data_IF_338505840574
#
_entry.id   IF_338505840574
#
_cell.length_a   1.000
_cell.length_b   1.000
_cell.length_c   1.000
_cell.angle_alpha   90.00
_cell.angle_beta   90.00
_cell.angle_gamma   90.00
#
_symmetry.space_group_name_H-M   'P 1'
#
loop_
_entity.id
_entity.type
_entity.pdbx_description
1 polymer ?
#
# COMPACT_ATOMS: atom_id res chain seq x y z
N UNK A 1 3.88 93.03 1.97
CA UNK A 1 5.33 92.68 2.73
C UNK A 1 4.83 91.49 3.52
N UNK A 2 5.44 90.43 2.80
CA UNK A 2 6.90 89.86 3.26
C UNK A 2 7.32 89.63 4.44
N UNK A 3 7.56 88.31 4.50
CA UNK A 3 8.03 87.33 4.11
C UNK A 3 8.07 85.84 5.23
N UNK A 4 8.15 84.92 3.99
CA UNK A 4 8.05 83.17 4.68
C UNK A 4 9.46 83.52 5.44
N UNK A 5 9.34 82.47 6.18
CA UNK A 5 10.84 81.39 6.35
C UNK A 5 9.78 80.02 7.31
N UNK A 6 9.80 79.16 6.98
CA UNK A 6 10.17 77.50 7.05
C UNK A 6 11.03 77.14 8.34
N UNK A 7 10.46 76.34 9.34
CA UNK A 7 11.19 75.21 9.18
C UNK A 7 10.24 73.99 10.40
N UNK A 8 10.02 72.97 9.45
CA UNK A 8 9.99 71.75 10.11
C UNK A 8 9.67 71.39 11.16
N UNK A 9 8.64 70.23 11.89
CA UNK A 9 9.03 69.01 12.03
C UNK A 9 8.03 67.76 12.47
N UNK A 10 7.92 66.75 11.72
CA UNK A 10 6.93 65.61 12.40
C UNK A 10 5.59 65.73 12.43
N UNK A 11 5.18 64.90 11.44
CA UNK A 11 3.45 64.44 11.88
C UNK A 11 4.37 62.72 12.37
N UNK A 12 3.83 62.25 13.52
CA UNK A 12 3.71 60.98 13.79
C UNK A 12 2.23 60.14 13.36
N UNK A 13 3.13 59.36 12.29
CA UNK A 13 1.91 58.45 11.51
C UNK A 13 1.86 56.93 12.51
N UNK A 14 1.12 56.68 12.85
CA UNK A 14 1.10 55.51 14.04
C UNK A 14 0.48 54.13 12.50
N UNK A 15 1.91 53.58 12.31
CA UNK A 15 1.45 52.57 11.37
C UNK A 15 1.03 51.38 12.32
N UNK A 16 -0.44 50.71 11.95
CA UNK A 16 -1.01 49.63 12.25
C UNK A 16 -0.14 48.35 11.22
N UNK A 17 0.95 47.78 11.45
CA UNK A 17 1.64 46.59 10.61
C UNK A 17 0.33 45.53 11.03
N UNK A 18 -0.80 44.94 10.11
CA UNK A 18 -1.07 43.90 10.44
C UNK A 18 -0.24 42.60 9.99
N UNK A 19 -0.17 41.90 11.27
CA UNK A 19 0.82 40.73 10.89
C UNK A 19 0.04 39.71 10.35
N UNK A 20 0.53 39.56 8.89
CA UNK A 20 0.01 38.19 7.83
C UNK A 20 1.23 37.38 8.01
N UNK A 21 0.90 36.56 9.19
CA UNK A 21 1.38 34.85 9.43
C UNK A 21 1.27 33.80 7.87
N UNK A 22 2.12 34.47 7.47
CA UNK A 22 2.86 33.57 6.22
C UNK A 22 3.34 32.27 7.04
N UNK A 23 2.66 31.39 6.56
CA UNK A 23 2.96 29.86 7.06
C UNK A 23 4.01 29.67 5.47
N UNK A 24 5.23 29.97 6.30
CA UNK A 24 6.58 29.30 5.33
C UNK A 24 6.58 28.28 5.18
N UNK A 25 5.55 27.67 4.28
CA UNK A 25 6.42 26.24 4.13
C UNK A 25 7.65 26.16 3.13
N UNK A 26 8.59 25.88 3.85
CA UNK A 26 10.35 25.34 3.67
C UNK A 26 9.99 24.78 2.30
N UNK A 27 10.10 25.72 0.90
CA UNK A 27 10.86 25.35 -0.42
C UNK A 27 12.14 24.41 -0.32
N UNK A 28 11.67 23.01 -0.29
CA UNK A 28 13.15 22.35 -0.49
C UNK A 28 13.55 22.92 -1.72
N UNK A 29 14.22 23.95 -1.95
CA UNK A 29 15.16 24.10 -3.01
C UNK A 29 16.67 22.85 -3.21
N UNK A 30 16.44 22.21 -3.45
CA UNK A 30 17.63 20.99 -4.25
C UNK A 30 17.12 19.43 -4.18
N UNK A 31 18.48 18.81 -4.27
CA UNK A 31 17.92 17.31 -4.54
C UNK A 31 18.09 16.81 -3.10
N UNK A 32 17.23 15.60 -2.84
CA UNK A 32 17.76 14.50 -1.57
C UNK A 32 18.82 14.46 -1.49
N UNK A 33 19.43 14.90 0.15
CA UNK A 33 20.97 13.86 -0.34
C UNK A 33 20.80 12.75 0.44
N UNK A 34 21.14 10.93 -0.06
CA UNK A 34 20.76 10.23 0.52
C UNK A 34 21.85 9.77 1.56
N UNK A 35 23.00 10.58 1.86
CA UNK A 35 24.01 10.34 3.05
C UNK A 35 22.76 10.74 3.99
N UNK A 36 22.12 11.85 4.04
CA UNK A 36 21.34 11.99 5.61
C UNK A 36 20.11 11.62 5.48
N UNK A 37 19.94 10.76 6.92
CA UNK A 37 18.84 9.81 6.60
C UNK A 37 17.43 10.37 7.27
N UNK A 38 17.61 11.12 7.36
CA UNK A 38 16.20 12.67 7.27
C UNK A 38 15.75 12.41 5.94
N UNK A 39 16.50 12.81 4.41
CA UNK A 39 16.27 12.62 3.14
C UNK A 39 16.08 11.14 2.47
N UNK A 40 16.64 10.43 3.24
CA UNK A 40 16.38 8.94 3.43
C UNK A 40 14.74 8.75 3.57
N UNK A 41 14.32 9.21 4.63
CA UNK A 41 13.09 9.23 5.04
C UNK A 41 11.79 9.84 4.02
N UNK A 42 12.22 10.93 3.44
CA UNK A 42 11.40 11.65 2.70
C UNK A 42 11.59 11.04 1.27
N UNK A 43 12.54 10.52 0.92
CA UNK A 43 12.06 9.35 -0.18
C UNK A 43 11.18 8.53 -0.28
N UNK A 44 11.39 7.92 1.19
CA UNK A 44 10.75 6.50 1.34
C UNK A 44 8.90 7.01 1.42
N UNK A 45 8.90 8.03 2.09
CA UNK A 45 7.37 9.12 2.20
C UNK A 45 6.68 9.08 0.65
N UNK A 46 7.61 9.82 -0.32
CA UNK A 46 7.45 10.20 -1.31
C UNK A 46 7.03 8.62 -2.26
N UNK A 47 8.06 8.02 -2.11
CA UNK A 47 7.51 6.41 -2.54
C UNK A 47 6.37 5.67 -2.29
N UNK A 48 6.15 5.43 -1.30
CA UNK A 48 5.43 5.00 -0.32
C UNK A 48 3.38 5.70 -0.33
N UNK A 49 3.76 7.13 -0.11
CA UNK A 49 2.34 8.02 -0.28
C UNK A 49 2.52 9.51 -0.61
N UNK A 50 2.81 10.26 0.40
CA UNK A 50 3.24 12.06 -0.31
C UNK A 50 4.03 12.86 0.83
N UNK A 51 5.28 13.60 0.83
CA UNK A 51 5.21 14.39 1.54
C UNK A 51 4.13 15.06 2.29
N UNK A 52 3.34 15.48 1.62
CA UNK A 52 1.79 15.72 2.13
C UNK A 52 1.33 15.36 3.23
N UNK A 53 1.52 15.34 4.39
CA UNK A 53 0.36 14.79 5.44
C UNK A 53 -1.22 14.25 5.05
N UNK A 54 -1.68 13.62 5.07
CA UNK A 54 -3.17 12.85 4.45
C UNK A 54 -3.20 13.00 3.43
N UNK A 55 -2.47 13.64 1.90
CA UNK A 55 -2.65 13.10 0.73
C UNK A 55 -2.64 12.02 0.65
N UNK A 56 -3.97 11.55 -0.08
CA UNK A 56 -4.06 10.21 -1.04
C UNK A 56 -3.29 9.87 -1.82
N UNK A 57 -2.69 8.61 -1.68
CA UNK A 57 -1.68 7.56 -2.55
C UNK A 57 -2.58 6.60 -3.21
N UNK A 58 -2.49 6.54 -4.45
CA UNK A 58 -3.41 4.97 -4.81
C UNK A 58 -2.53 4.37 -5.98
N UNK A 59 -2.80 2.83 -5.98
CA UNK A 59 -2.12 2.13 -6.42
C UNK A 59 -2.97 1.14 -7.04
N UNK A 60 -2.86 0.74 -8.48
CA UNK A 60 -3.72 0.03 -9.07
C UNK A 60 -2.60 -1.11 -9.59
N UNK A 61 -2.62 -2.57 -9.50
CA UNK A 61 -1.81 -3.65 -10.99
C UNK A 61 -3.63 -4.24 -10.70
N UNK A 62 -2.66 -5.02 -12.29
CA UNK A 62 -3.39 -6.05 -12.84
C UNK A 62 -2.03 -6.98 -13.09
N UNK A 63 -3.10 -8.45 -13.39
CA UNK A 63 -2.35 -9.76 -13.61
C UNK A 63 -2.92 -10.91 -13.56
N UNK A 64 -2.01 -12.02 -13.26
CA UNK A 64 -3.02 -13.41 -13.35
C UNK A 64 -2.22 -14.04 -12.57
N UNK A 65 -3.31 -15.30 -12.01
CA UNK A 65 -2.88 -16.52 -10.79
C UNK A 65 -2.83 -17.49 -12.13
N UNK A 66 -2.16 -18.27 -11.84
CA UNK A 66 -1.64 -19.80 -12.49
C UNK A 66 -1.95 -21.17 -10.93
N UNK A 67 -2.08 -21.90 -11.66
CA UNK A 67 -1.66 -23.03 -11.03
C UNK A 67 -0.74 -23.76 -11.25
N UNK A 68 0.49 -24.16 -10.30
CA UNK A 68 1.34 -24.97 -10.71
C UNK A 68 1.67 -26.29 -10.17
N UNK A 69 1.44 -27.58 -10.79
CA UNK A 69 0.87 -28.79 -10.10
C UNK A 69 2.35 -29.49 -10.59
N UNK A 70 2.06 -31.15 -9.94
CA UNK A 70 3.12 -31.96 -10.74
C UNK A 70 2.36 -32.48 -12.00
N UNK A 71 2.73 -33.08 -12.83
CA UNK A 71 2.23 -34.34 -13.83
C UNK A 71 1.23 -33.47 -14.80
N UNK A 72 0.71 -31.97 -14.72
CA UNK A 72 -0.07 -31.01 -15.10
C UNK A 72 0.21 -30.18 -15.72
N UNK A 73 -0.33 -30.04 -16.84
CA UNK A 73 0.19 -28.32 -17.67
C UNK A 73 -0.63 -27.22 -16.25
N UNK A 74 -0.03 -26.35 -15.87
CA UNK A 74 -0.37 -25.48 -15.32
C UNK A 74 -1.17 -24.36 -16.12
N UNK A 75 -2.23 -24.44 -15.25
CA UNK A 75 -3.31 -23.54 -15.85
C UNK A 75 -3.30 -21.88 -15.44
N UNK A 76 -4.50 -21.50 -16.12
CA UNK A 76 -5.14 -20.21 -15.67
C UNK A 76 -6.26 -20.07 -15.45
N UNK A 77 -5.94 -19.90 -13.52
CA UNK A 77 -6.94 -20.02 -13.21
C UNK A 77 -7.68 -18.99 -12.98
N UNK A 78 -7.26 -17.31 -12.62
CA UNK A 78 -7.86 -16.18 -12.42
C UNK A 78 -7.09 -15.20 -13.21
N UNK A 79 -7.76 -13.97 -14.05
CA UNK A 79 -7.60 -13.05 -13.88
C UNK A 79 -7.40 -12.15 -12.71
N UNK A 80 -6.39 -11.38 -12.05
CA UNK A 80 -6.46 -10.21 -11.06
C UNK A 80 -6.13 -9.11 -11.39
N UNK A 81 -6.85 -8.21 -10.55
CA UNK A 81 -6.82 -7.00 -10.66
C UNK A 81 -6.73 -6.22 -9.22
N UNK A 82 -6.23 -5.60 -8.38
CA UNK A 82 -5.55 -5.17 -7.30
C UNK A 82 -5.54 -3.45 -7.38
N UNK A 83 -5.66 -2.95 -6.06
CA UNK A 83 -5.63 -1.52 -5.65
C UNK A 83 -4.99 -1.50 -4.09
N UNK A 84 -4.31 -0.32 -3.87
CA UNK A 84 -3.73 -0.12 -2.62
C UNK A 84 -3.85 1.29 -2.36
N UNK A 85 -4.98 1.96 -1.18
CA UNK A 85 -5.05 3.21 -1.00
C UNK A 85 -4.30 3.57 0.30
N UNK A 86 -3.93 4.62 0.47
CA UNK A 86 -2.98 5.06 1.73
C UNK A 86 -2.52 7.00 1.85
N UNK A 87 -2.38 6.74 3.05
CA UNK A 87 -1.70 8.29 3.12
C UNK A 87 -0.68 8.02 4.09
N UNK A 88 0.29 8.99 4.65
CA UNK A 88 1.45 8.97 5.08
C UNK A 88 0.90 10.32 6.43
N UNK A 89 1.29 10.03 7.50
CA UNK A 89 1.57 10.86 8.62
C UNK A 89 3.18 10.96 8.93
N UNK A 90 3.03 12.59 9.05
CA UNK A 90 4.65 12.93 9.37
C UNK A 90 4.96 12.80 10.82
N UNK A 91 6.20 11.93 11.59
CA UNK A 91 6.37 12.07 12.69
C UNK A 91 7.34 12.85 12.78
N UNK A 92 7.97 13.19 14.46
CA UNK A 92 8.52 13.63 14.41
C UNK A 92 9.42 13.33 15.89
N UNK A 93 11.04 13.45 16.38
CA UNK A 93 11.04 13.38 17.51
C UNK A 93 12.80 13.96 17.83
N UNK A 94 12.92 14.34 18.84
CA UNK A 94 14.05 15.26 19.57
C UNK A 94 15.46 14.06 18.89
N UNK A 95 15.52 13.05 19.08
CA UNK A 95 16.72 12.43 18.89
C UNK A 95 16.52 11.42 17.74
N UNK A 96 15.38 10.46 17.30
CA UNK A 96 15.36 9.99 16.25
C UNK A 96 15.09 10.81 14.99
N UNK A 97 14.90 12.27 14.91
CA UNK A 97 14.91 13.00 13.87
C UNK A 97 12.78 12.99 13.13
N UNK A 98 13.12 13.13 11.82
CA UNK A 98 12.24 13.01 10.86
C UNK A 98 11.67 11.14 10.99
N UNK A 99 10.47 10.89 11.14
CA UNK A 99 9.55 9.45 10.70
C UNK A 99 8.51 9.82 10.25
N UNK A 100 8.34 8.77 9.64
CA UNK A 100 6.63 8.73 9.48
C UNK A 100 5.94 7.40 9.77
N UNK A 101 4.15 7.66 9.56
CA UNK A 101 4.08 5.82 9.56
C UNK A 101 2.83 6.46 8.26
N UNK A 102 2.71 5.11 7.93
CA UNK A 102 1.84 4.70 6.81
C UNK A 102 0.46 4.26 6.67
N UNK A 103 -0.83 4.21 6.55
CA UNK A 103 -2.20 3.84 6.68
C UNK A 103 -2.64 3.53 5.79
N UNK A 104 -3.22 2.68 5.34
CA UNK A 104 -3.46 1.30 3.70
C UNK A 104 -4.66 0.55 3.59
N UNK A 105 -5.40 0.67 3.09
CA UNK A 105 -6.10 -0.57 2.30
C UNK A 105 -6.10 -0.83 1.23
N UNK A 106 -6.04 -2.59 1.14
CA UNK A 106 -5.66 -3.62 0.09
C UNK A 106 -7.08 -4.16 -0.23
N UNK A 107 -7.34 -4.24 -1.34
CA UNK A 107 -8.19 -5.04 -2.48
C UNK A 107 -7.27 -5.75 -3.34
N UNK A 108 -7.86 -7.03 -3.66
CA UNK A 108 -7.54 -7.88 -4.88
C UNK A 108 -8.46 -8.71 -5.53
N UNK A 109 -9.14 -8.34 -6.39
CA UNK A 109 -10.53 -9.46 -7.35
C UNK A 109 -9.45 -10.58 -7.84
N UNK A 110 -10.73 -11.64 -7.88
CA UNK A 110 -10.54 -12.30 -8.77
C UNK A 110 -11.25 -12.97 -9.91
N UNK A 111 -11.05 -12.53 -10.77
CA UNK A 111 -11.66 -12.24 -12.34
C UNK A 111 -11.80 -13.94 -12.98
N UNK A 112 -12.69 -14.04 -13.64
CA UNK A 112 -13.10 -14.61 -14.53
C UNK A 112 -12.01 -14.60 -15.36
N UNK A 113 -11.06 -15.53 -16.27
CA UNK A 113 -9.89 -15.92 -16.66
C UNK A 113 -10.24 -15.40 -18.17
N UNK A 114 -11.32 -15.50 -19.15
CA UNK A 114 -12.40 -15.01 -20.12
C UNK A 114 -13.13 -13.68 -20.39
N UNK A 115 -14.14 -13.45 -19.31
CA UNK A 115 -14.40 -12.28 -19.66
C UNK A 115 -13.68 -11.23 -18.44
N UNK A 116 -13.48 -11.30 -17.32
CA UNK A 116 -12.79 -10.35 -16.65
C UNK A 116 -14.43 -9.92 -15.76
N UNK A 117 -15.21 -10.63 -15.34
CA UNK A 117 -16.51 -10.32 -14.40
C UNK A 117 -15.81 -10.48 -13.04
N UNK A 118 -16.06 -10.28 -12.21
CA UNK A 118 -15.80 -10.72 -10.68
C UNK A 118 -16.16 -11.76 -10.34
N UNK A 119 -15.52 -12.79 -9.95
CA UNK A 119 -15.73 -14.12 -9.16
C UNK A 119 -16.59 -14.34 -7.82
N UNK A 120 -17.72 -14.83 -7.82
CA UNK A 120 -18.30 -15.00 -7.13
C UNK A 120 -18.09 -16.64 -6.61
N UNK A 121 -18.75 -17.41 -7.80
CA UNK A 121 -18.13 -18.83 -7.36
C UNK A 121 -17.23 -19.49 -8.33
N UNK A 122 -16.77 -20.32 -7.73
CA UNK A 122 -15.17 -21.10 -8.50
C UNK A 122 -15.55 -22.56 -8.74
N UNK A 123 -15.52 -23.07 -9.98
CA UNK A 123 -15.74 -24.48 -10.07
C UNK A 123 -14.61 -24.84 -9.79
N UNK A 124 -14.37 -26.01 -8.42
CA UNK A 124 -12.43 -26.46 -8.30
C UNK A 124 -12.34 -27.68 -9.39
N UNK A 125 -11.45 -27.38 -10.34
CA UNK A 125 -11.87 -28.91 -11.32
C UNK A 125 -10.68 -29.37 -10.54
N UNK A 126 -10.08 -29.66 -9.38
CA UNK A 126 -9.66 -31.28 -8.75
C UNK A 126 -10.27 -31.89 -7.78
N UNK A 127 -11.32 -30.78 -7.06
CA UNK A 127 -12.21 -31.53 -6.23
C UNK A 127 -13.53 -31.80 -6.81
N UNK A 128 -13.71 -30.74 -8.01
CA UNK A 128 -15.16 -31.18 -8.84
C UNK A 128 -16.37 -30.53 -7.65
N UNK A 129 -15.56 -29.65 -6.92
CA UNK A 129 -16.92 -28.78 -6.40
C UNK A 129 -16.86 -27.53 -6.66
N UNK A 130 -18.29 -26.99 -6.55
CA UNK A 130 -18.22 -25.36 -6.78
C UNK A 130 -17.88 -24.32 -5.29
N UNK A 131 -17.10 -23.64 -5.05
CA UNK A 131 -16.78 -23.07 -3.87
C UNK A 131 -16.81 -21.48 -4.30
N UNK A 132 -17.17 -20.66 -3.15
CA UNK A 132 -17.32 -19.23 -2.51
C UNK A 132 -16.09 -19.09 -3.09
N UNK A 133 -15.70 -17.45 -3.67
CA UNK A 133 -14.57 -17.14 -4.23
C UNK A 133 -14.27 -15.91 -3.12
N UNK A 134 -13.55 -15.83 -2.04
CA UNK A 134 -12.87 -15.00 -0.96
C UNK A 134 -12.38 -13.87 -1.40
N UNK A 135 -12.67 -12.86 -1.94
CA UNK A 135 -11.69 -11.87 -2.35
C UNK A 135 -10.84 -11.04 -0.91
N UNK A 136 -9.60 -10.60 -1.62
CA UNK A 136 -8.43 -9.64 -0.46
C UNK A 136 -9.11 -8.50 -0.46
N UNK A 137 -9.18 -8.07 1.10
CA UNK A 137 -9.66 -6.72 1.40
C UNK A 137 -9.21 -6.77 2.92
N UNK A 138 -8.14 -6.21 2.70
CA UNK A 138 -7.03 -6.17 3.62
C UNK A 138 -7.22 -5.11 4.78
N UNK A 139 -7.58 -4.31 6.16
CA UNK A 139 -7.60 -3.81 6.98
C UNK A 139 -7.19 -3.71 7.82
N UNK A 140 -6.04 -3.39 8.56
CA UNK A 140 -4.74 -2.92 7.72
C UNK A 140 -4.08 -4.05 6.64
N UNK A 141 -4.00 -4.21 5.44
CA UNK A 141 -2.55 -4.36 5.42
C UNK A 141 -1.06 -4.28 5.88
N UNK A 142 -0.51 -5.14 6.43
CA UNK A 142 1.05 -4.39 7.01
C UNK A 142 1.95 -3.63 6.17
N UNK A 143 1.97 -2.81 7.51
CA UNK A 143 3.55 -1.59 7.55
C UNK A 143 2.78 -0.75 8.29
N UNK A 144 2.33 -0.87 9.26
CA UNK A 144 2.04 0.63 10.20
C UNK A 144 3.22 0.80 11.03
N UNK A 145 4.01 0.23 10.93
CA UNK A 145 5.49 0.64 11.76
C UNK A 145 5.86 2.27 11.42
N UNK A 146 5.60 2.65 12.30
CA UNK A 146 6.89 4.14 12.37
C UNK A 146 8.34 3.39 11.81
N UNK A 147 8.68 4.91 10.77
CA UNK A 147 9.87 4.34 9.72
C UNK A 147 10.64 5.93 10.93
N UNK A 148 11.97 5.96 10.87
CA UNK A 148 12.63 6.55 11.82
C UNK A 148 14.17 6.67 10.90
N UNK A 149 14.05 8.31 10.84
CA UNK A 149 15.37 8.45 10.09
C UNK A 149 16.53 7.56 11.18
N UNK A 150 16.49 8.00 12.36
CA UNK A 150 17.53 7.24 13.55
C UNK A 150 17.11 6.39 14.70
N UNK A 151 17.82 5.64 15.35
CA UNK A 151 17.25 4.42 16.30
C UNK A 151 17.29 5.52 17.37
N UNK A 152 16.99 5.07 18.82
CA UNK A 152 17.02 5.58 20.27
C UNK A 152 17.70 5.90 20.99
N UNK A 153 19.05 5.71 20.01
CA UNK A 153 20.34 6.34 20.64
C UNK A 153 20.86 6.93 19.40
N UNK A 154 19.81 7.87 18.30
CA UNK A 154 20.24 8.61 17.36
C UNK A 154 21.23 8.01 16.17
N UNK A 155 21.12 6.27 16.03
CA UNK A 155 22.23 6.15 15.30
C UNK A 155 21.17 6.40 13.78
N UNK A 156 21.80 6.25 12.48
CA UNK A 156 20.94 6.19 11.30
C UNK A 156 20.47 4.85 11.29
N UNK A 157 19.09 4.34 11.69
CA UNK A 157 18.22 2.98 10.80
C UNK A 157 17.70 3.37 9.46
N UNK A 158 17.17 4.14 9.04
CA UNK A 158 17.05 4.16 7.73
C UNK A 158 17.85 3.74 6.78
N UNK A 159 17.22 2.59 6.22
CA UNK A 159 18.29 1.84 4.99
C UNK A 159 17.19 2.27 3.83
N UNK A 160 17.82 2.21 2.60
CA UNK A 160 17.92 2.48 1.10
C UNK A 160 18.20 1.15 0.50
N UNK A 161 16.72 0.43 0.04
CA UNK A 161 16.57 -0.65 -0.62
C UNK A 161 16.70 -0.49 -2.00
N UNK A 162 16.51 0.60 -2.48
CA UNK A 162 16.53 1.35 -4.16
C UNK A 162 18.28 1.54 -4.37
N UNK A 163 18.14 0.76 -5.70
CA UNK A 163 19.49 1.24 -6.35
C UNK A 163 19.22 2.51 -7.81
N UNK A 164 19.93 3.07 -7.82
CA UNK A 164 19.86 4.12 -9.44
C UNK A 164 21.28 3.59 -10.44
N UNK A 165 20.49 3.74 -11.42
CA UNK A 165 21.21 3.55 -12.38
C UNK A 165 20.49 3.94 -13.91
N UNK A 166 21.45 4.82 -14.65
CA UNK A 166 21.01 5.36 -16.02
C UNK A 166 19.14 6.43 -15.23
N UNK A 167 19.43 7.51 -14.67
CA UNK A 167 18.41 8.26 -14.15
C UNK A 167 17.10 7.49 -13.77
N UNK A 168 17.30 5.89 -13.73
CA UNK A 168 16.00 5.08 -12.72
C UNK A 168 16.16 4.73 -11.29
N UNK A 169 15.35 5.18 -10.40
CA UNK A 169 15.44 4.58 -9.47
C UNK A 169 14.52 3.18 -9.38
N UNK A 170 15.37 1.92 -8.74
CA UNK A 170 14.75 1.04 -9.38
C UNK A 170 15.08 0.10 -7.73
N UNK A 171 13.95 -1.07 -7.41
CA UNK A 171 14.11 -1.54 -6.10
C UNK A 171 13.66 -3.22 -6.54
N UNK A 172 13.86 -4.09 -6.21
CA UNK A 172 13.99 -5.70 -6.46
C UNK A 172 15.01 -6.55 -6.16
N UNK A 173 14.69 -7.69 -7.28
CA UNK A 173 16.11 -8.66 -6.64
C UNK A 173 15.55 -9.58 -5.72
N UNK A 174 15.33 -8.92 -4.87
CA UNK A 174 14.90 -9.93 -3.36
C UNK A 174 13.53 -10.56 -2.93
N UNK A 175 13.09 -11.08 -1.98
CA UNK A 175 12.12 -12.26 -1.47
C UNK A 175 11.65 -11.83 -0.62
N UNK A 176 10.51 -11.23 -0.44
CA UNK A 176 10.18 -11.63 1.22
C UNK A 176 9.78 -13.44 1.09
N UNK A 177 10.51 -13.68 2.52
CA UNK A 177 10.34 -15.12 2.75
C UNK A 177 9.50 -15.79 3.56
N UNK A 178 8.08 -15.71 3.86
CA UNK A 178 7.22 -16.06 4.85
C UNK A 178 7.38 -17.38 5.12
N UNK A 179 7.19 -17.84 5.97
CA UNK A 179 7.23 -19.04 6.60
C UNK A 179 6.54 -18.70 8.27
N UNK A 180 5.19 -19.38 8.61
CA UNK A 180 4.91 -18.80 9.97
C UNK A 180 3.97 -19.73 10.08
N UNK A 181 3.39 -20.24 11.27
CA UNK A 181 1.62 -20.83 11.64
C UNK A 181 0.84 -20.23 11.37
N UNK A 182 -0.11 -20.94 10.10
CA UNK A 182 -0.72 -20.57 9.62
C UNK A 182 -2.12 -20.04 10.85
N UNK A 183 -2.81 -18.99 10.65
CA UNK A 183 -4.09 -18.82 11.79
C UNK A 183 -5.31 -19.90 11.73
N UNK A 184 -5.16 -20.37 10.46
CA UNK A 184 -6.11 -20.95 10.14
C UNK A 184 -6.01 -22.75 10.32
N UNK A 185 -4.71 -22.96 11.41
CA UNK A 185 -4.49 -24.22 11.61
C UNK A 185 -5.14 -25.29 12.53
N UNK A 186 -5.70 -26.56 12.62
CA UNK A 186 -6.65 -26.86 13.02
C UNK A 186 -7.68 -27.01 12.56
N UNK A 187 -8.72 -26.83 13.22
CA UNK A 187 -10.33 -26.85 12.97
C UNK A 187 -10.99 -26.59 11.30
N UNK A 188 -9.82 -25.84 10.55
CA UNK A 188 -9.93 -25.50 8.84
C UNK A 188 -8.78 -26.22 8.59
N UNK A 189 -8.63 -27.47 8.82
CA UNK A 189 -7.80 -28.18 8.36
C UNK A 189 -8.29 -28.36 6.29
N UNK A 190 -9.84 -28.68 5.99
CA UNK A 190 -10.05 -28.86 5.37
C UNK A 190 -9.41 -27.29 3.62
N UNK A 191 -8.94 -26.47 4.79
CA UNK A 191 -8.69 -25.02 4.23
C UNK A 191 -7.17 -24.97 3.74
N UNK A 192 -6.57 -25.32 4.98
CA UNK A 192 -5.19 -25.40 4.74
C UNK A 192 -4.59 -25.86 5.79
N UNK A 193 -2.86 -27.29 5.76
CA UNK A 193 -2.11 -27.39 6.20
C UNK A 193 -1.53 -26.24 7.19
N UNK A 194 -1.12 -26.30 8.50
CA UNK A 194 -0.85 -25.35 9.63
C UNK A 194 0.08 -24.78 9.61
N UNK A 195 1.02 -24.73 7.98
CA UNK A 195 1.65 -23.73 8.00
C UNK A 195 1.41 -22.86 7.22
N UNK A 196 1.84 -21.80 7.07
CA UNK A 196 1.99 -20.88 5.47
C UNK A 196 3.22 -20.44 5.38
N UNK A 197 3.15 -20.57 4.05
CA UNK A 197 4.30 -21.06 3.15
C UNK A 197 4.27 -20.20 1.87
N UNK A 198 5.08 -18.86 1.61
CA UNK A 198 4.85 -18.16 0.46
C UNK A 198 6.16 -17.47 0.17
N UNK A 199 6.68 -16.94 -0.86
CA UNK A 199 7.71 -16.24 -1.29
C UNK A 199 7.21 -15.02 -1.89
N UNK A 200 6.96 -13.81 -1.68
CA UNK A 200 6.56 -12.98 -2.56
C UNK A 200 8.01 -11.89 -3.23
N UNK A 201 7.57 -11.24 -4.55
CA UNK A 201 8.63 -10.69 -5.21
C UNK A 201 7.88 -9.31 -5.70
N UNK A 202 8.71 -8.15 -5.20
CA UNK A 202 8.19 -6.98 -5.69
C UNK A 202 9.55 -6.60 -6.22
N UNK A 203 9.06 -5.82 -8.13
CA UNK A 203 9.98 -4.73 -8.46
C UNK A 203 9.22 -3.46 -8.89
N UNK A 204 9.90 -2.42 -8.71
CA UNK A 204 9.23 -1.07 -8.75
C UNK A 204 10.64 0.04 -9.41
N UNK A 205 10.28 0.72 -10.21
CA UNK A 205 11.02 2.00 -11.08
C UNK A 205 10.22 3.38 -10.60
N UNK A 206 10.52 4.30 -11.14
CA UNK A 206 10.57 5.49 -10.70
C UNK A 206 11.72 6.12 -11.39
N UNK A 207 11.12 7.27 -12.25
CA UNK A 207 12.25 8.56 -12.57
C UNK A 207 13.34 9.10 -11.55
N UNK A 208 14.53 8.71 -11.17
CA UNK A 208 15.30 9.74 -10.43
C UNK A 208 15.46 10.93 -10.28
N UNK A 209 15.20 11.80 -10.87
CA UNK A 209 14.73 13.26 -10.97
C UNK A 209 13.61 13.47 -10.34
N UNK A 210 12.35 12.84 -10.63
CA UNK A 210 11.25 13.24 -9.95
C UNK A 210 11.59 12.77 -8.56
N UNK A 211 12.40 11.50 -8.14
CA UNK A 211 12.60 10.97 -6.34
C UNK A 211 13.32 12.21 -5.86
N UNK A 212 14.60 12.73 -6.46
CA UNK A 212 15.29 13.33 -5.71
C UNK A 212 14.84 14.63 -5.91
N UNK A 213 14.48 15.28 -6.70
CA UNK A 213 13.88 16.77 -6.18
C UNK A 213 13.08 16.51 -5.27
N UNK A 214 13.39 17.48 -4.22
CA UNK A 214 12.66 17.68 -2.86
C UNK A 214 11.49 18.87 -2.81
N UNK A 215 11.26 19.32 -3.79
CA UNK A 215 9.95 19.96 -3.91
C UNK A 215 8.85 19.15 -5.01
N UNK A 216 9.32 17.92 -5.54
CA UNK A 216 7.97 16.97 -5.98
C UNK A 216 7.57 16.48 -4.71
N UNK A 217 6.62 16.04 -4.25
CA UNK A 217 5.86 15.81 -2.86
C UNK A 217 5.28 14.37 -3.12
N UNK A 218 5.79 13.56 -4.48
CA UNK A 218 5.12 12.50 -4.26
C UNK A 218 6.14 11.83 -5.58
N UNK A 219 5.93 10.48 -6.04
CA UNK A 219 6.59 9.40 -7.04
C UNK A 219 5.46 9.37 -7.86
N UNK A 220 5.01 9.74 -8.41
CA UNK A 220 3.84 10.14 -9.76
C UNK A 220 3.79 9.12 -10.79
N UNK A 221 4.59 9.03 -11.66
CA UNK A 221 5.36 8.16 -12.37
C UNK A 221 5.80 7.19 -12.32
N UNK A 222 5.91 6.11 -11.21
CA UNK A 222 6.11 5.13 -10.78
C UNK A 222 5.23 3.76 -11.01
N UNK A 223 5.95 3.02 -11.48
CA UNK A 223 5.34 1.16 -12.19
C UNK A 223 6.05 0.35 -10.80
N UNK A 224 5.14 -0.43 -10.41
CA UNK A 224 4.96 -2.01 -10.08
C UNK A 224 5.02 -2.94 -10.51
N UNK A 225 5.61 -4.38 -10.04
CA UNK A 225 5.14 -5.74 -10.21
C UNK A 225 5.21 -6.19 -8.93
N UNK A 226 4.34 -7.16 -8.32
CA UNK A 226 4.53 -8.14 -8.12
C UNK A 226 4.15 -9.38 -7.97
N UNK A 227 4.88 -10.16 -7.64
CA UNK A 227 4.98 -11.75 -8.04
C UNK A 227 4.56 -12.66 -6.46
N UNK A 228 3.55 -13.60 -6.49
CA UNK A 228 3.76 -14.52 -5.13
C UNK A 228 3.73 -16.32 -5.69
N UNK A 229 4.45 -16.69 -4.91
CA UNK A 229 4.39 -18.10 -4.65
C UNK A 229 3.79 -18.58 -3.49
N UNK A 230 2.90 -19.34 -3.56
CA UNK A 230 2.35 -19.90 -2.50
C UNK A 230 1.53 -20.92 -2.50
N UNK A 231 1.18 -21.63 -1.57
CA UNK A 231 0.34 -22.95 -1.27
C UNK A 231 -1.31 -22.44 -1.83
N UNK A 232 -1.77 -23.15 -1.96
CA UNK A 232 -3.15 -23.04 -2.94
C UNK A 232 -4.34 -21.99 -1.53
N UNK A 233 -5.11 -21.41 -1.97
CA UNK A 233 -5.31 -20.48 -1.11
C UNK A 233 -6.64 -20.98 -0.50
N UNK A 234 -6.87 -20.68 0.89
CA UNK A 234 -7.66 -21.59 1.53
C UNK A 234 -9.17 -21.93 0.95
N UNK A 235 -9.93 -20.52 0.67
CA UNK A 235 -11.07 -20.91 0.54
C UNK A 235 -11.52 -21.76 -1.32
N UNK A 236 -10.10 -21.85 -1.71
CA UNK A 236 -10.10 -23.45 -2.83
C UNK A 236 -10.18 -24.92 -2.32
N UNK A 237 -10.62 -24.64 -0.87
CA UNK A 237 -10.26 -26.44 -0.36
C UNK A 237 -9.52 -27.59 -1.18
N UNK A 238 -7.99 -26.85 -1.04
CA UNK A 238 -7.20 -27.55 -1.68
C UNK A 238 -6.64 -28.81 -0.29
N UNK A 239 -6.71 -28.36 0.75
CA UNK A 239 -6.10 -29.19 1.78
C UNK A 239 -4.68 -29.80 1.15
N UNK A 240 -4.49 -30.89 1.87
CA UNK A 240 -2.57 -31.30 1.31
C UNK A 240 -2.19 -31.87 0.28
N UNK A 241 -3.47 -31.06 -0.97
CA UNK A 241 -3.30 -31.65 -2.25
C UNK A 241 -1.88 -30.60 -2.76
N UNK A 242 -0.76 -31.40 -3.77
CA UNK A 242 0.48 -31.09 -4.13
C UNK A 242 0.20 -29.70 -5.15
N UNK A 243 1.02 -28.73 -5.16
CA UNK A 243 1.08 -27.90 -6.04
C UNK A 243 1.31 -26.63 -5.33
N UNK A 244 1.03 -25.19 -6.06
CA UNK A 244 1.34 -23.74 -5.86
C UNK A 244 0.45 -23.23 -6.25
N UNK A 245 -0.14 -21.85 -5.99
CA UNK A 245 -0.60 -20.93 -6.75
C UNK A 245 0.59 -19.65 -7.19
N UNK A 246 0.51 -19.44 -8.50
CA UNK A 246 1.51 -18.06 -8.97
C UNK A 246 0.83 -17.43 -9.44
N UNK A 247 1.54 -16.36 -8.90
CA UNK A 247 0.62 -14.80 -9.11
C UNK A 247 1.52 -13.93 -9.89
N UNK A 248 1.30 -13.11 -10.58
CA UNK A 248 2.28 -12.53 -11.33
C UNK A 248 1.62 -11.04 -12.02
N UNK A 249 2.26 -9.97 -11.66
CA UNK A 249 1.17 -8.71 -11.50
C UNK A 249 1.74 -7.57 -11.82
N UNK A 250 1.63 -6.44 -12.97
CA UNK A 250 1.87 -5.31 -13.06
C UNK A 250 1.36 -4.15 -12.51
N UNK A 251 1.90 -3.08 -12.51
CA UNK A 251 0.83 -1.85 -11.84
C UNK A 251 1.77 -0.60 -12.10
N UNK A 252 1.10 0.42 -11.46
CA UNK A 252 1.17 1.84 -11.14
C UNK A 252 0.31 2.39 -10.16
N UNK A 253 1.18 4.03 -9.86
CA UNK A 253 0.54 4.91 -9.50
C UNK A 253 -0.47 5.53 -9.88
N UNK A 254 -1.75 5.46 -9.69
CA UNK A 254 -2.97 6.40 -10.06
C UNK A 254 -2.69 7.98 -9.32
N UNK A 255 -3.21 9.00 -10.22
CA UNK A 255 -3.16 10.41 -9.78
C UNK A 255 -4.64 10.31 -9.08
N UNK A 256 -5.76 9.86 -9.52
CA UNK A 256 -7.05 9.58 -8.91
C UNK A 256 -8.12 8.53 -8.74
N UNK A 257 -8.91 8.04 -7.92
CA UNK A 257 -9.49 6.99 -7.79
C UNK A 257 -10.26 7.23 -9.39
N UNK A 258 -10.97 7.75 -9.72
CA UNK A 258 -11.63 8.03 -11.59
C UNK A 258 -10.72 7.15 -12.53
N UNK A 259 -9.17 6.73 -12.24
CA UNK A 259 -8.67 6.20 -13.26
C UNK A 259 -8.67 4.90 -12.84
N UNK A 260 -8.93 4.18 -11.95
CA UNK A 260 -9.77 3.03 -11.78
C UNK A 260 -10.01 2.27 -12.84
N UNK A 261 -9.57 0.68 -13.06
CA UNK A 261 -10.70 0.04 -14.22
C UNK A 261 -12.28 0.60 -13.99
N UNK A 262 -13.34 0.27 -14.97
CA UNK A 262 -14.77 0.14 -14.19
C UNK A 262 -14.83 -1.00 -13.51
N UNK A 263 -14.91 -2.11 -13.96
CA UNK A 263 -14.97 -3.33 -13.23
C UNK A 263 -14.68 -3.42 -11.47
N UNK A 264 -13.38 -2.63 -11.23
CA UNK A 264 -12.49 -2.55 -10.26
C UNK A 264 -13.52 -1.70 -9.14
N UNK A 265 -13.95 -0.36 -9.57
CA UNK A 265 -14.11 0.80 -8.90
C UNK A 265 -15.93 0.57 -8.77
N UNK A 266 -16.61 -0.24 -9.52
CA UNK A 266 -17.89 -0.99 -9.86
C UNK A 266 -18.07 -1.57 -8.85
N UNK A 267 -17.16 -2.78 -8.45
CA UNK A 267 -17.26 -3.68 -7.26
C UNK A 267 -16.54 -3.05 -5.82
N UNK A 268 -16.05 -2.38 -5.76
CA UNK A 268 -15.57 -1.55 -4.69
C UNK A 268 -16.99 -0.83 -3.76
N UNK A 269 -17.38 0.05 -5.04
CA UNK A 269 -18.74 1.38 -4.85
C UNK A 269 -19.80 -0.02 -4.28
N UNK A 270 -20.23 -1.18 -5.00
CA UNK A 270 -20.98 -1.72 -3.85
C UNK A 270 -20.75 -2.13 -3.35
N UNK A 271 -19.61 -2.93 -2.96
CA UNK A 271 -19.19 -3.96 -2.23
C UNK A 271 -18.55 -3.81 -1.01
N UNK A 272 -17.35 -2.81 -0.86
CA UNK A 272 -16.62 -2.43 -0.33
C UNK A 272 -16.43 -0.88 -0.21
N UNK A 273 -17.09 -0.17 0.29
CA UNK A 273 -17.33 1.42 0.06
C UNK A 273 -16.69 1.96 1.01
N UNK A 274 -15.99 1.55 2.26
CA UNK A 274 -14.88 1.72 3.05
C UNK A 274 -13.71 2.15 2.30
N UNK A 275 -13.26 1.50 0.77
CA UNK A 275 -11.91 1.17 0.62
C UNK A 275 -11.72 2.09 -0.90
N UNK A 276 -13.10 3.12 -0.58
CA UNK A 276 -12.61 4.37 -1.39
C UNK A 276 -11.92 5.85 -0.56
N UNK A 277 -11.45 5.27 0.54
CA UNK A 277 -10.82 6.53 1.79
C UNK A 277 -9.82 5.21 1.65
N UNK A 278 -8.46 6.33 2.65
CA UNK A 278 -7.39 5.04 3.02
C UNK A 278 -7.99 5.45 4.84
N UNK A 279 -7.62 4.68 5.62
CA UNK A 279 -7.82 4.31 6.84
C UNK A 279 -7.38 5.58 7.90
N UNK A 280 -8.24 6.47 8.72
CA UNK A 280 -7.93 7.50 9.80
C UNK A 280 -6.74 7.35 10.09
N UNK A 281 -5.82 8.43 10.14
CA UNK A 281 -5.02 8.75 11.00
C UNK A 281 -4.81 8.41 12.49
N UNK A 282 -5.48 7.88 12.69
CA UNK A 282 -5.51 7.20 13.94
C UNK A 282 -6.43 6.05 14.81
N UNK A 283 -6.27 4.84 13.98
CA UNK A 283 -6.95 3.79 14.40
C UNK A 283 -5.97 2.84 14.55
N UNK A 284 -5.77 2.46 16.00
CA UNK A 284 -5.39 1.12 16.42
C UNK A 284 -5.64 -0.14 16.31
N UNK A 285 -5.68 -0.57 14.99
CA UNK A 285 -5.80 -1.88 14.92
C UNK A 285 -4.97 -2.55 14.41
N UNK A 286 -5.09 -3.82 14.90
CA UNK A 286 -4.36 -5.08 14.94
C UNK A 286 -4.36 -5.83 13.25
N UNK A 287 -3.23 -5.62 13.29
CA UNK A 287 -2.55 -6.23 11.80
C UNK A 287 -3.79 -7.20 11.17
N UNK A 288 -4.05 -6.93 10.06
CA UNK A 288 -5.10 -8.46 9.14
C UNK A 288 -4.11 -8.35 8.26
N UNK A 289 -4.30 -10.14 7.68
CA UNK A 289 -3.92 -10.77 6.53
C UNK A 289 -4.97 -11.53 5.67
N UNK A 290 -4.75 -11.49 4.25
CA UNK A 290 -5.94 -12.71 4.05
C UNK A 290 -6.33 -13.71 4.53
N UNK A 291 -5.56 -13.94 5.64
CA UNK A 291 -6.05 -15.41 6.22
C UNK A 291 -6.82 -15.03 7.38
N UNK A 292 -6.27 -14.07 8.29
CA UNK A 292 -7.18 -13.76 9.37
C UNK A 292 -8.55 -13.36 8.61
N UNK A 293 -8.64 -12.78 7.68
CA UNK A 293 -9.93 -12.09 7.01
C UNK A 293 -11.11 -12.84 6.60
N UNK A 294 -9.95 -14.33 6.17
CA UNK A 294 -10.70 -15.64 5.62
C UNK A 294 -11.09 -16.50 6.90
N UNK A 295 -10.23 -16.66 7.98
CA UNK A 295 -10.26 -16.81 9.21
C UNK A 295 -12.18 -16.56 9.60
N UNK A 296 -12.02 -15.09 9.67
CA UNK A 296 -13.35 -14.41 10.19
C UNK A 296 -14.92 -14.58 8.97
N UNK A 297 -14.34 -14.90 8.03
CA UNK A 297 -15.37 -15.05 7.49
C UNK A 297 -15.92 -16.52 7.49
N UNK A 298 -15.24 -17.48 7.90
CA UNK A 298 -15.89 -19.25 7.96
C UNK A 298 -16.71 -19.05 9.28
N UNK A 299 -15.61 -18.18 10.32
CA UNK A 299 -16.39 -17.97 11.95
C UNK A 299 -17.55 -17.47 12.16
N UNK A 300 -18.21 -16.77 10.97
CA UNK A 300 -19.16 -15.51 10.60
C UNK A 300 -20.00 -17.15 9.88
N UNK A 301 -19.84 -17.85 8.62
CA UNK A 301 -21.16 -18.79 8.33
C UNK A 301 -20.72 -19.94 9.40
N UNK A 302 -19.84 -19.97 10.11
CA UNK A 302 -20.34 -21.38 11.09
C UNK A 302 -21.64 -20.63 12.23
N UNK A 303 -21.12 -19.34 12.47
CA UNK A 303 -22.24 -18.64 13.82
C UNK A 303 -23.30 -18.76 12.92
N UNK A 304 -23.80 -18.49 11.60
CA UNK A 304 -25.12 -18.25 10.92
C UNK A 304 -25.38 -19.62 10.99
N UNK A 305 -24.93 -20.42 10.41
CA UNK A 305 -25.65 -21.83 10.70
C UNK A 305 -25.97 -22.50 11.50
N UNK A 306 -25.37 -21.97 12.98
CA UNK A 306 -25.41 -22.68 14.38
C UNK A 306 -26.70 -21.99 14.87
N UNK A 307 -27.25 -20.69 13.74
CA UNK A 307 -28.26 -20.43 14.43
C UNK A 307 -29.71 -20.57 13.68
N UNK A 308 -29.51 -21.18 12.37
CA UNK A 308 -30.24 -21.78 11.80
C UNK A 308 -31.05 -23.37 11.87
N UNK A 309 -30.11 -23.64 12.76
CA UNK A 309 -30.33 -24.98 13.71
C UNK A 309 -31.25 -24.93 14.57
#
# INVERSE_FOLDING_TARGET
>A
METMKARKTLRALAGMIGALSLAAGAAYGGQLNLDDPDDVIRLLMKVRCSLNDGETALYWWEGRMYSRKPAEKDRHLFNVQGMNIRHCETLSDPVRGLGFVARSRELMFYLDPETNEVLRTWNNPWTGEEVEVVQVANDPPGNYRENWARDEEGNPSAGLFYFFKDGVMMHGGGAARLFYSNPLGGDYQQSVGGIYHAMEFGTSASPADEILDADIPVAQDRVISWGRVSKWLPWMKMGDRPGVAVFHTAGMRLSSYDELPAVVMDEINANYPEYVEPPAIRTENPRETSWTVFKDHIDAQRAEESQAD
#
